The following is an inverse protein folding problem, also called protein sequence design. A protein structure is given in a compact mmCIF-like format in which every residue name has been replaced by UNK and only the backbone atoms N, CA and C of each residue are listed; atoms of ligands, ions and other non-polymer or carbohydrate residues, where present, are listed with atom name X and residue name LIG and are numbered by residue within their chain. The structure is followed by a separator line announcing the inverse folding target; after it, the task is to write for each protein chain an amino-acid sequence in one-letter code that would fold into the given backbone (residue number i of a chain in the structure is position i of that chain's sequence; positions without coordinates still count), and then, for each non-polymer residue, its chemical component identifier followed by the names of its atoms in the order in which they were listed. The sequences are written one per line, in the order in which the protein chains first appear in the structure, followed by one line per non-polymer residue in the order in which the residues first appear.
data_IF_551052805188
#
_entry.id   IF_551052805188
#
_cell.length_a   1.000
_cell.length_b   1.000
_cell.length_c   1.000
_cell.angle_alpha   90.00
_cell.angle_beta   90.00
_cell.angle_gamma   90.00
#
_symmetry.space_group_name_H-M   'P 1'
#
loop_
_entity.id
_entity.type
_entity.pdbx_description
1 polymer ?
#
# COMPACT_ATOMS: atom_id res chain seq x y z
N UNK A 1 8.29 -10.45 9.74
CA UNK A 1 7.34 -10.41 8.32
C UNK A 1 7.31 -9.32 7.19
N UNK A 2 6.63 -9.66 6.20
CA UNK A 2 6.45 -8.76 5.31
C UNK A 2 5.01 -8.34 5.14
N UNK A 3 5.21 -7.32 4.20
CA UNK A 3 3.32 -7.24 4.07
C UNK A 3 3.41 -6.06 2.54
N UNK A 4 3.22 -6.43 1.40
CA UNK A 4 3.08 -5.89 -0.01
C UNK A 4 1.65 -5.57 -0.41
N UNK A 5 1.05 -4.83 -0.83
CA UNK A 5 0.24 -4.02 -1.23
C UNK A 5 -0.22 -4.13 -2.92
N UNK A 6 -1.30 -4.41 -3.98
CA UNK A 6 -1.26 -3.74 -5.21
C UNK A 6 -1.98 -2.55 -5.38
N UNK A 7 -1.47 -1.23 -5.50
CA UNK A 7 -2.68 -0.41 -5.92
C UNK A 7 -2.34 0.08 -7.56
N UNK A 8 -3.73 0.30 -8.12
CA UNK A 8 -3.18 0.40 -9.65
C UNK A 8 -2.50 -0.39 -10.64
N UNK A 9 -2.30 -1.87 -10.42
CA UNK A 9 -1.20 -2.30 -10.86
C UNK A 9 0.43 -2.25 -10.43
N UNK A 10 0.48 -1.46 -9.25
CA UNK A 10 1.86 -1.24 -9.15
C UNK A 10 1.83 -1.97 -7.66
N UNK A 11 2.90 -2.67 -6.79
CA UNK A 11 3.56 -3.27 -6.11
C UNK A 11 4.29 -2.49 -5.41
N UNK A 12 3.52 -2.26 -3.78
CA UNK A 12 4.42 -1.44 -3.45
C UNK A 12 4.38 -2.31 -1.81
N UNK A 13 5.86 -2.09 -1.20
CA UNK A 13 5.99 -2.47 -0.06
C UNK A 13 5.66 -1.60 1.22
N UNK A 14 4.65 -2.33 1.89
CA UNK A 14 4.51 -1.47 2.95
C UNK A 14 4.21 -1.74 4.30
N UNK A 15 5.66 -2.95 4.82
CA UNK A 15 5.85 -3.60 5.86
C UNK A 15 6.29 -2.85 6.61
N UNK A 16 6.80 -1.54 6.63
CA UNK A 16 7.16 -0.61 8.13
C UNK A 16 6.62 0.45 8.10
N UNK A 17 5.38 0.72 6.87
CA UNK A 17 4.25 1.53 7.08
C UNK A 17 3.04 1.15 7.78
N UNK A 18 2.97 -0.34 7.87
CA UNK A 18 1.79 -1.14 8.48
C UNK A 18 1.34 -0.29 10.32
N UNK A 19 2.24 -0.61 10.99
CA UNK A 19 2.02 0.59 12.24
C UNK A 19 1.93 1.89 12.39
N UNK A 20 2.66 2.28 11.09
CA UNK A 20 2.24 4.25 10.74
C UNK A 20 0.86 4.55 10.50
N UNK A 21 0.13 3.93 9.83
CA UNK A 21 -0.94 3.97 9.21
C UNK A 21 -1.94 4.55 9.69
N UNK A 22 -2.59 5.84 9.47
CA UNK A 22 -3.65 6.72 10.34
C UNK A 22 -5.09 5.54 10.30
N UNK A 23 -4.94 4.58 9.52
CA UNK A 23 -6.52 3.80 9.27
C UNK A 23 -6.22 2.80 10.25
N UNK A 24 -5.47 2.42 10.86
CA UNK A 24 -4.81 1.62 11.92
C UNK A 24 -4.23 0.09 10.98
N UNK A 25 -3.57 -0.62 11.24
CA UNK A 25 -2.48 -1.77 10.62
C UNK A 25 -3.80 -2.58 9.87
N UNK A 26 -4.85 -3.18 10.50
CA UNK A 26 -5.92 -4.07 10.54
C UNK A 26 -6.16 -3.74 8.87
N UNK A 27 -6.09 -2.58 8.58
CA UNK A 27 -6.67 -2.00 7.08
C UNK A 27 -5.90 -2.38 6.18
N UNK A 28 -4.57 -2.52 6.55
CA UNK A 28 -3.57 -3.19 5.55
C UNK A 28 -3.65 -4.16 5.43
N UNK A 29 -3.55 -4.79 6.57
CA UNK A 29 -3.09 -6.23 6.57
C UNK A 29 -4.45 -6.98 6.02
N UNK A 30 -5.62 -6.88 6.25
CA UNK A 30 -6.53 -7.59 5.36
C UNK A 30 -6.54 -7.33 3.70
N UNK A 31 -5.16 -6.73 3.47
CA UNK A 31 -5.16 -6.87 1.49
C UNK A 31 -3.38 -7.49 1.56
N UNK A 32 -2.67 -7.48 2.47
CA UNK A 32 -1.88 -8.31 2.47
C UNK A 32 -1.53 -9.26 1.43
N UNK A 33 -0.35 -8.77 0.39
CA UNK A 33 -0.42 -9.53 -0.56
C UNK A 33 -1.03 -10.25 -2.10
N UNK A 34 -2.31 -8.58 -1.63
CA UNK A 34 -3.50 -8.96 -2.53
C UNK A 34 -3.71 -7.27 -3.46
N UNK A 35 -4.65 -6.68 -4.42
CA UNK A 35 -4.88 -5.56 -4.84
C UNK A 35 -6.01 -5.18 -3.70
N UNK A 36 -5.72 -3.72 -3.03
CA UNK A 36 -6.34 -2.86 -2.53
C UNK A 36 -6.95 -2.01 -3.53
N UNK A 37 -6.86 -1.58 -4.94
CA UNK A 37 -7.05 -0.23 -5.69
C UNK A 37 -8.27 -0.11 -4.79
N UNK A 38 -9.27 -0.62 -4.88
CA UNK A 38 -10.72 -0.21 -4.54
C UNK A 38 -11.23 0.52 -3.42
N UNK A 39 -10.36 -0.39 -2.54
CA UNK A 39 -10.33 0.22 -0.56
C UNK A 39 -9.46 1.28 -0.86
N UNK A 40 -8.37 1.60 -0.97
CA UNK A 40 -7.46 2.87 -1.29
C UNK A 40 -7.82 4.02 -1.96
N UNK A 41 -8.74 3.92 -3.05
CA UNK A 41 -9.42 4.51 -3.89
C UNK A 41 -10.80 5.43 -3.26
N UNK A 42 -11.43 4.76 -1.90
CA UNK A 42 -12.07 4.79 -1.34
C UNK A 42 -12.28 5.75 -0.09
N UNK A 43 -10.88 5.89 0.12
CA UNK A 43 -10.26 6.69 1.43
C UNK A 43 -9.02 7.67 0.96
N UNK A 44 -8.42 7.63 0.06
CA UNK A 44 -7.09 8.15 -0.32
C UNK A 44 -7.12 8.42 -1.80
N UNK A 45 -6.05 9.49 -2.17
CA UNK A 45 -5.94 10.13 -3.58
C UNK A 45 -4.57 9.29 -3.92
N UNK A 46 -4.00 8.94 -4.77
CA UNK A 46 -2.90 8.25 -5.05
C UNK A 46 -1.32 9.67 -4.53
N UNK A 47 -1.50 10.61 -4.41
CA UNK A 47 -0.59 11.77 -4.07
C UNK A 47 0.15 10.89 -2.64
N UNK A 48 -0.92 10.37 -2.10
CA UNK A 48 -0.68 10.05 -0.72
C UNK A 48 0.49 9.17 -0.64
N UNK A 49 0.57 7.78 -1.90
CA UNK A 49 1.81 6.87 -2.23
C UNK A 49 3.08 7.56 -2.27
N UNK A 50 3.17 8.82 -2.94
CA UNK A 50 4.49 9.13 -2.77
C UNK A 50 4.83 10.02 -1.70
N UNK A 51 3.89 10.85 -1.01
CA UNK A 51 3.80 11.40 0.58
C UNK A 51 4.50 10.41 1.22
N UNK A 52 3.51 9.44 1.32
CA UNK A 52 4.21 8.52 2.78
C UNK A 52 5.09 7.37 2.35
N UNK A 53 5.43 6.84 1.23
CA UNK A 53 6.41 5.74 1.04
C UNK A 53 7.80 6.42 0.05
N UNK A 54 8.70 6.04 0.82
CA UNK A 54 9.85 6.40 -0.38
C UNK A 54 9.92 5.89 -1.47
N UNK A 55 10.63 6.60 -2.50
CA UNK A 55 10.46 5.87 -3.62
C UNK A 55 10.89 4.28 -3.94
N UNK A 56 12.00 3.93 -3.21
CA UNK A 56 12.28 2.43 -3.38
C UNK A 56 11.24 1.18 -2.63
N UNK A 57 10.29 1.81 -2.40
CA UNK A 57 8.98 0.95 -1.94
C UNK A 57 8.23 0.76 -2.96
N UNK A 58 8.27 0.91 -3.76
CA UNK A 58 8.01 1.12 -4.84
C UNK A 58 8.33 -0.23 -5.85
N UNK A 59 8.14 -1.65 -5.76
CA UNK A 59 8.81 -2.66 -6.43
C UNK A 59 8.54 -3.10 -8.02
N UNK A 60 7.81 -2.41 -8.35
CA UNK A 60 7.47 -2.13 -10.33
C UNK A 60 5.59 -2.85 -10.11
N UNK A 61 5.27 -2.83 -11.62
CA UNK A 61 4.41 -3.29 -12.27
C UNK A 61 3.88 -4.23 -12.17
N UNK A 62 2.59 -5.14 -11.63
CA UNK A 62 2.08 -6.03 -11.71
C UNK A 62 2.14 -6.44 -13.56
N UNK A 63 2.50 -7.08 -14.06
CA UNK A 63 2.23 -7.94 -15.48
C UNK A 63 0.83 -8.08 -16.23
#
# INVERSE_FOLDING_TARGET
SSCWVIIEKKVYDVTDFVPQHPGGPRMILNFAGRDATHAFRSFHSLDVLAARLPPYKYLGNLA
#
